data_IF_365477054768
#
_entry.id   IF_365477054768
#
_cell.length_a   1.000
_cell.length_b   1.000
_cell.length_c   1.000
_cell.angle_alpha   90.00
_cell.angle_beta   90.00
_cell.angle_gamma   90.00
#
_symmetry.space_group_name_H-M   'P 1'
#
loop_
_entity.id
_entity.type
_entity.pdbx_description
1 polymer ?
#
# COMPACT_ATOMS: atom_id res chain seq x y z
N UNK A 1 12.48 12.12 17.98
CA UNK A 1 11.76 12.87 16.91
C UNK A 1 10.75 11.55 16.73
N UNK A 2 9.26 11.59 16.85
CA UNK A 2 8.43 10.39 16.21
C UNK A 2 8.46 9.99 14.70
N UNK A 3 8.81 9.57 14.05
CA UNK A 3 8.88 9.53 12.85
C UNK A 3 7.45 9.44 12.19
N UNK A 4 6.93 10.49 11.86
CA UNK A 4 5.10 10.60 10.87
C UNK A 4 5.42 9.42 10.24
N UNK A 5 5.16 8.22 10.28
CA UNK A 5 5.01 7.20 9.45
C UNK A 5 4.67 7.58 7.75
N UNK A 6 5.12 8.45 6.90
CA UNK A 6 5.23 8.75 5.58
C UNK A 6 3.61 10.05 5.33
N UNK A 7 3.36 10.21 6.70
CA UNK A 7 2.03 10.95 6.59
C UNK A 7 2.20 12.49 6.47
N UNK A 8 3.36 13.09 5.14
CA UNK A 8 3.68 14.53 5.56
C UNK A 8 2.56 15.54 4.57
N UNK A 9 3.05 16.54 4.28
CA UNK A 9 2.33 17.46 4.39
C UNK A 9 2.12 16.93 2.70
N UNK A 10 2.41 16.64 2.18
CA UNK A 10 2.47 16.45 0.79
C UNK A 10 1.47 15.20 0.54
N UNK A 11 1.63 13.72 1.03
CA UNK A 11 0.78 13.07 1.74
C UNK A 11 -0.59 13.34 1.67
N UNK A 12 -1.10 14.82 2.47
CA UNK A 12 -2.24 14.69 2.37
C UNK A 12 -2.90 15.93 1.66
N UNK A 13 -1.91 16.66 1.17
CA UNK A 13 -1.95 17.68 -0.64
C UNK A 13 -2.32 16.21 -1.42
N UNK A 14 -2.21 15.48 -1.89
CA UNK A 14 -2.24 14.55 -2.68
C UNK A 14 -3.61 13.76 -2.65
N UNK A 15 -3.49 13.30 -1.15
CA UNK A 15 -4.78 12.29 -0.33
C UNK A 15 -6.50 13.45 -0.53
N UNK A 16 -6.24 14.57 -1.16
CA UNK A 16 -7.51 15.84 -1.00
C UNK A 16 -7.11 16.16 -2.47
N UNK A 17 -6.58 15.76 -3.64
CA UNK A 17 -6.52 16.40 -4.66
C UNK A 17 -7.74 16.17 -5.56
N UNK A 18 -8.52 15.16 -5.54
CA UNK A 18 -10.13 15.73 -5.87
C UNK A 18 -11.02 16.10 -5.11
N UNK A 19 -11.54 16.96 -5.89
CA UNK A 19 -13.23 17.86 -5.25
C UNK A 19 -14.68 17.11 -5.84
N UNK A 20 -15.14 17.29 -5.19
CA UNK A 20 -16.54 17.05 -6.14
C UNK A 20 -17.03 18.71 -6.14
N UNK A 21 -17.24 18.74 -7.87
CA UNK A 21 -17.74 20.09 -8.81
C UNK A 21 -19.18 19.62 -8.93
N UNK A 22 -19.77 20.83 -9.20
CA UNK A 22 -21.52 20.80 -9.30
C UNK A 22 -21.41 21.28 -11.00
N UNK A 23 -21.77 20.25 -11.57
CA UNK A 23 -21.51 21.05 -13.07
C UNK A 23 -23.13 20.37 -13.61
N UNK A 24 -23.86 21.64 -14.11
CA UNK A 24 -25.33 20.78 -15.17
C UNK A 24 -25.16 20.23 -16.27
N UNK A 25 -26.06 19.07 -16.27
CA UNK A 25 -26.33 18.50 -17.72
C UNK A 25 -27.68 18.18 -17.66
N UNK A 26 -27.93 18.81 -19.11
CA UNK A 26 -29.29 19.21 -19.65
C UNK A 26 -30.24 19.71 -18.00
N UNK A 27 -29.51 20.72 -17.36
CA UNK A 27 -30.38 21.58 -16.03
C UNK A 27 -30.48 20.62 -15.07
N UNK A 28 -30.16 19.36 -15.02
CA UNK A 28 -29.90 18.68 -13.82
C UNK A 28 -28.35 19.09 -13.22
N UNK A 29 -28.79 19.17 -12.10
CA UNK A 29 -27.21 19.28 -11.74
C UNK A 29 -26.65 17.97 -11.21
N UNK A 30 -25.67 17.70 -11.45
CA UNK A 30 -25.04 16.15 -11.34
C UNK A 30 -23.43 16.91 -10.33
N UNK A 31 -23.30 15.82 -9.90
CA UNK A 31 -21.78 15.98 -8.89
C UNK A 31 -20.35 15.28 -9.88
N UNK A 32 -19.51 16.24 -10.75
CA UNK A 32 -18.21 15.51 -10.70
C UNK A 32 -17.26 15.95 -10.25
N UNK A 33 -16.75 14.54 -10.06
CA UNK A 33 -15.35 14.89 -9.13
C UNK A 33 -13.86 15.09 -10.13
N UNK A 34 -13.61 16.36 -9.70
CA UNK A 34 -12.45 16.44 -10.72
C UNK A 34 -10.88 17.12 -10.22
N UNK A 35 -9.87 16.47 -10.04
CA UNK A 35 -8.87 16.28 -10.08
C UNK A 35 -8.19 17.55 -10.27
N UNK A 36 -7.20 18.27 -8.54
CA UNK A 36 -7.10 19.60 -9.15
C UNK A 36 -5.40 19.74 -10.17
N UNK A 37 -5.82 20.67 -10.95
CA UNK A 37 -4.23 20.61 -11.91
C UNK A 37 -2.93 20.89 -10.99
N UNK A 38 -2.14 20.51 -11.29
CA UNK A 38 -0.57 20.12 -10.65
C UNK A 38 -0.50 19.80 -9.42
N UNK A 39 -1.54 18.71 -8.65
CA UNK A 39 -1.37 17.89 -8.04
C UNK A 39 -1.42 17.08 -7.99
N UNK A 40 -0.31 15.85 -7.86
CA UNK A 40 -0.48 14.14 -7.97
C UNK A 40 -1.53 13.96 -7.14
N UNK A 41 -2.02 12.56 -7.88
CA UNK A 41 -3.07 12.19 -6.54
C UNK A 41 -2.80 10.09 -6.15
N UNK A 42 -1.67 10.13 -6.71
CA UNK A 42 -1.15 8.59 -6.39
C UNK A 42 -1.46 8.13 -4.42
N UNK A 43 -1.47 9.59 -3.77
CA UNK A 43 -1.78 8.83 -2.31
C UNK A 43 -3.48 8.66 -2.06
N UNK A 44 -4.16 9.09 -2.71
CA UNK A 44 -5.40 9.08 -2.68
C UNK A 44 -6.20 7.66 -3.92
N UNK A 45 -5.20 7.41 -4.64
CA UNK A 45 -5.45 6.40 -5.29
C UNK A 45 -4.98 5.06 -4.68
N UNK A 46 -4.17 4.82 -4.43
CA UNK A 46 -3.54 3.60 -3.12
C UNK A 46 -4.37 3.82 -1.93
N UNK A 47 -5.37 5.02 -1.30
CA UNK A 47 -6.10 4.31 -0.44
C UNK A 47 -7.39 3.77 -1.11
N UNK A 48 -7.84 4.15 -2.14
CA UNK A 48 -8.81 3.31 -2.83
C UNK A 48 -8.77 2.33 -3.11
N UNK A 49 -7.37 2.28 -4.12
CA UNK A 49 -7.14 0.33 -3.99
C UNK A 49 -7.02 -0.28 -3.14
N UNK A 50 -6.16 -0.28 -1.83
CA UNK A 50 -6.10 -0.50 -0.40
C UNK A 50 -7.68 -0.96 0.03
N UNK A 51 -8.41 0.28 -0.27
CA UNK A 51 -9.60 0.18 0.50
C UNK A 51 -10.59 -0.89 -0.53
N UNK A 52 -11.02 -0.49 -1.56
CA UNK A 52 -11.34 -1.35 -2.80
C UNK A 52 -11.28 -3.26 -2.68
N UNK A 53 -9.86 -3.52 -2.48
CA UNK A 53 -8.76 -5.07 -2.58
C UNK A 53 -9.48 -5.47 -0.51
N UNK A 54 -9.64 -4.57 0.21
CA UNK A 54 -10.08 -4.83 1.50
C UNK A 54 -11.72 -5.51 1.72
N UNK A 55 -12.75 -4.71 0.60
CA UNK A 55 -13.78 -4.82 -0.08
C UNK A 55 -14.04 -6.29 -0.67
N UNK A 56 -12.84 -6.47 -1.13
CA UNK A 56 -13.40 -7.29 -1.94
C UNK A 56 -12.60 -8.95 -1.12
N UNK A 57 -11.60 -8.97 -0.25
CA UNK A 57 -11.82 -9.82 0.93
C UNK A 57 -12.89 -9.72 1.99
N UNK A 58 -13.36 -8.79 2.41
CA UNK A 58 -14.60 -8.99 3.26
C UNK A 58 -15.55 -9.98 1.98
N UNK A 59 -16.27 -9.42 0.81
CA UNK A 59 -16.68 -10.11 0.29
C UNK A 59 -16.12 -12.05 -0.35
N UNK A 60 -15.76 -11.87 -0.29
CA UNK A 60 -14.77 -13.45 -0.43
C UNK A 60 -14.64 -13.73 1.45
N UNK A 61 -15.20 -13.82 2.53
CA UNK A 61 -15.19 -13.84 3.61
C UNK A 61 -14.59 -13.84 4.23
N UNK A 62 -13.40 -13.21 4.35
CA UNK A 62 -12.60 -12.43 4.99
C UNK A 62 -13.01 -11.76 6.40
N UNK A 63 -12.77 -12.26 7.95
CA UNK A 63 -13.10 -11.72 8.56
C UNK A 63 -11.74 -10.84 9.49
N UNK A 64 -11.44 -9.87 9.76
CA UNK A 64 -10.66 -9.36 9.87
C UNK A 64 -10.15 -9.81 11.65
N UNK A 65 -11.68 -9.09 12.27
CA UNK A 65 -11.21 -9.79 13.80
C UNK A 65 -10.26 -10.95 14.08
N UNK A 66 -10.69 -11.84 13.39
CA UNK A 66 -10.07 -13.23 14.30
C UNK A 66 -8.73 -13.22 13.19
N UNK A 67 -8.47 -12.56 11.92
CA UNK A 67 -7.37 -12.84 11.22
C UNK A 67 -6.12 -11.21 12.40
N UNK A 68 -6.68 -10.44 12.84
CA UNK A 68 -5.97 -9.72 13.70
C UNK A 68 -5.96 -10.41 14.87
N UNK A 69 -6.55 -11.17 15.62
CA UNK A 69 -6.10 -12.29 17.28
C UNK A 69 -5.42 -13.16 16.30
N UNK A 70 -5.18 -13.68 15.20
CA UNK A 70 -4.41 -14.97 15.00
C UNK A 70 -2.86 -14.53 14.58
N UNK A 71 -2.37 -12.87 13.99
CA UNK A 71 -1.75 -12.49 13.69
C UNK A 71 -0.65 -12.15 14.98
N UNK A 72 -1.80 -11.50 16.24
CA UNK A 72 -0.97 -11.04 17.45
C UNK A 72 -1.20 -12.60 18.50
N UNK A 73 -1.69 -13.46 18.29
CA UNK A 73 -1.02 -14.61 18.85
C UNK A 73 0.09 -15.46 18.35
N UNK A 74 0.54 -15.10 16.83
CA UNK A 74 1.35 -15.87 16.27
C UNK A 74 2.74 -14.63 16.48
N UNK A 75 2.47 -13.46 16.67
CA UNK A 75 3.27 -12.49 16.90
C UNK A 75 3.57 -12.79 18.54
N UNK A 76 3.15 -12.99 19.69
CA UNK A 76 3.27 -13.74 20.85
C UNK A 76 4.21 -14.29 21.15
N UNK A 77 4.03 -15.73 20.24
CA UNK A 77 4.17 -16.84 19.99
C UNK A 77 5.91 -16.86 19.59
N UNK A 78 6.10 -16.20 19.13
CA UNK A 78 7.63 -15.33 18.01
C UNK A 78 8.51 -14.94 19.06
N UNK A 79 8.62 -14.64 20.41
CA UNK A 79 9.16 -13.48 20.91
C UNK A 79 9.83 -14.24 21.98
N UNK A 80 10.11 -15.62 21.90
CA UNK A 80 10.17 -16.91 22.49
C UNK A 80 11.90 -16.86 21.97
N UNK A 81 12.17 -16.28 21.06
CA UNK A 81 13.93 -16.31 20.66
C UNK A 81 14.40 -15.29 19.96
N UNK A 82 15.04 -14.20 20.83
CA UNK A 82 16.15 -13.35 20.71
C UNK A 82 17.35 -14.31 20.84
N UNK A 83 17.37 -15.27 20.00
CA UNK A 83 19.12 -15.53 19.29
C UNK A 83 18.95 -15.39 18.28
N UNK A 84 19.89 -14.62 17.96
CA UNK A 84 20.04 -13.90 16.89
C UNK A 84 20.85 -15.27 15.60
N UNK A 85 20.40 -15.89 15.23
CA UNK A 85 20.70 -16.92 14.03
C UNK A 85 21.16 -16.24 12.66
N UNK A 86 22.25 -15.41 13.04
CA UNK A 86 23.03 -14.86 11.68
C UNK A 86 22.83 -16.17 10.51
N UNK A 87 21.80 -15.44 9.56
CA UNK A 87 21.54 -16.45 8.35
C UNK A 87 22.64 -16.48 7.60
N UNK A 88 23.16 -17.13 7.38
CA UNK A 88 24.38 -17.32 6.28
C UNK A 88 23.89 -16.32 4.93
N UNK A 89 24.62 -15.59 4.53
CA UNK A 89 24.09 -14.72 3.50
C UNK A 89 23.88 -15.84 2.23
N UNK A 90 22.53 -15.71 1.77
CA UNK A 90 22.42 -16.50 0.29
C UNK A 90 23.40 -16.22 -0.55
N UNK A 91 23.98 -16.92 -0.89
CA UNK A 91 25.30 -16.85 -2.22
C UNK A 91 25.01 -17.38 -3.28
N UNK A 92 24.57 -16.42 -4.04
CA UNK A 92 23.62 -16.71 -5.10
C UNK A 92 24.99 -17.03 -6.23
N UNK A 93 25.12 -18.08 -6.81
CA UNK A 93 25.95 -18.19 -7.93
C UNK A 93 25.75 -17.37 -9.03
N UNK A 94 26.08 -17.08 -9.95
CA UNK A 94 26.64 -16.17 -11.23
C UNK A 94 26.63 -17.63 -11.83
N UNK A 95 25.79 -18.29 -12.49
CA UNK A 95 26.05 -19.19 -13.73
C UNK A 95 27.02 -17.95 -14.58
N UNK A 96 27.76 -17.61 -15.16
CA UNK A 96 28.42 -17.12 -16.49
C UNK A 96 28.50 -18.22 -17.29
N UNK A 97 27.68 -17.56 -18.01
CA UNK A 97 27.72 -18.51 -19.41
C UNK A 97 28.78 -18.49 -20.14
N UNK A 98 29.46 -19.41 -20.82
CA UNK A 98 30.69 -19.26 -21.41
C UNK A 98 30.91 -18.60 -23.14
N UNK A 99 30.04 -18.02 -22.75
CA UNK A 99 29.80 -16.56 -24.07
C UNK A 99 30.34 -15.37 -23.16
N UNK A 100 30.78 -14.94 -22.31
CA UNK A 100 31.65 -13.99 -22.06
C UNK A 100 33.03 -14.01 -22.00
N UNK A 101 33.42 -15.00 -22.05
CA UNK A 101 35.26 -15.39 -22.15
C UNK A 101 35.99 -15.28 -23.33
N UNK A 102 34.95 -14.75 -24.85
CA UNK A 102 35.74 -14.48 -25.89
C UNK A 102 35.46 -13.05 -26.26
N UNK A 103 36.11 -11.97 -25.50
CA UNK A 103 36.46 -10.89 -25.95
C UNK A 103 37.99 -10.41 -25.34
#
# INVERSE_FOLDING_TARGET
MSSSQGRDLDYFRQLTSERPLRRFVKGVAAREWRKDPGVRNEALDCRVYATAALHGLYASGLRLGEVVSRIESAALSCECTTSSTVQKPIQMSMNRSSWMDNF
#
